data_IF_711061143968
#
_entry.id   IF_711061143968
#
_cell.length_a   1.000
_cell.length_b   1.000
_cell.length_c   1.000
_cell.angle_alpha   90.00
_cell.angle_beta   90.00
_cell.angle_gamma   90.00
#
_symmetry.space_group_name_H-M   'P 1'
#
loop_
_entity.id
_entity.type
_entity.pdbx_description
1 polymer ?
#
# COMPACT_ATOMS: atom_id res chain seq x y z
N UNK A 1 105.79 -70.96 -7.74
CA UNK A 1 105.10 -71.18 -6.42
C UNK A 1 105.28 -69.51 -5.98
N UNK A 2 105.99 -69.09 -5.72
CA UNK A 2 106.27 -67.84 -4.96
C UNK A 2 105.39 -66.55 -5.78
N UNK A 3 105.36 -66.64 -7.21
CA UNK A 3 104.62 -65.71 -7.93
C UNK A 3 103.13 -65.46 -7.79
N UNK A 4 102.97 -67.18 -7.57
CA UNK A 4 101.14 -67.21 -7.23
C UNK A 4 100.80 -66.85 -5.26
N UNK A 5 102.04 -67.01 -4.49
CA UNK A 5 101.09 -66.47 -3.44
C UNK A 5 101.62 -65.06 -3.60
N UNK A 6 102.54 -64.13 -4.16
CA UNK A 6 102.23 -62.98 -3.84
C UNK A 6 100.98 -62.40 -4.58
N UNK A 7 100.58 -62.95 -5.79
CA UNK A 7 99.11 -62.47 -6.21
C UNK A 7 97.97 -62.73 -5.83
N UNK A 8 97.79 -63.77 -4.72
CA UNK A 8 96.93 -64.12 -3.40
C UNK A 8 96.78 -63.05 -2.37
N UNK A 9 98.05 -62.57 -2.19
CA UNK A 9 97.86 -61.59 -1.17
C UNK A 9 97.46 -60.50 -1.61
N UNK A 10 98.06 -59.58 -2.46
CA UNK A 10 97.78 -58.14 -3.02
C UNK A 10 95.91 -58.24 -3.24
N UNK A 11 95.14 -59.82 -3.72
CA UNK A 11 93.94 -59.74 -4.37
C UNK A 11 93.05 -60.20 -3.16
N UNK A 12 94.10 -60.49 -1.75
CA UNK A 12 93.27 -60.55 -0.61
C UNK A 12 93.17 -58.94 0.22
N UNK A 13 94.49 -58.63 -0.33
CA UNK A 13 94.07 -56.97 0.63
C UNK A 13 93.04 -55.79 -0.56
N UNK A 14 93.51 -56.28 -2.12
CA UNK A 14 92.13 -55.66 -2.47
C UNK A 14 90.52 -55.96 -1.85
N UNK A 15 90.33 -57.16 -1.71
CA UNK A 15 89.28 -57.81 -1.41
C UNK A 15 88.87 -57.27 -0.30
N UNK A 16 89.70 -56.82 0.74
CA UNK A 16 89.35 -56.47 2.08
C UNK A 16 89.39 -54.76 2.09
N UNK A 17 89.82 -54.12 1.00
CA UNK A 17 89.79 -52.54 0.94
C UNK A 17 88.25 -52.76 0.41
N UNK A 18 88.71 -53.43 -0.62
CA UNK A 18 86.40 -53.49 -1.73
C UNK A 18 85.63 -53.57 -0.49
N UNK A 19 85.84 -54.44 0.31
CA UNK A 19 84.66 -54.61 1.47
C UNK A 19 84.64 -53.20 2.14
N UNK A 20 85.50 -52.85 2.68
CA UNK A 20 85.37 -51.90 3.87
C UNK A 20 84.55 -50.50 2.89
N UNK A 21 85.28 -50.68 1.62
CA UNK A 21 84.79 -49.49 1.04
C UNK A 21 83.43 -49.55 0.01
N UNK A 22 82.46 -50.92 0.18
CA UNK A 22 81.55 -50.72 -0.04
C UNK A 22 80.44 -50.99 1.61
N UNK A 23 81.09 -50.96 2.74
CA UNK A 23 80.65 -51.16 4.00
C UNK A 23 80.29 -49.31 4.53
N UNK A 24 81.19 -48.95 3.89
CA UNK A 24 81.34 -47.61 4.10
C UNK A 24 80.06 -46.66 3.20
N UNK A 25 79.70 -46.97 1.32
CA UNK A 25 79.30 -46.66 0.69
C UNK A 25 77.70 -47.48 1.45
N UNK A 26 77.23 -48.51 2.30
CA UNK A 26 76.45 -48.96 2.33
C UNK A 26 75.94 -48.03 3.74
N UNK A 27 76.78 -47.60 5.05
CA UNK A 27 76.41 -46.69 5.77
C UNK A 27 75.68 -45.17 5.03
N UNK A 28 76.87 -44.36 3.89
CA UNK A 28 76.26 -43.61 3.64
C UNK A 28 74.87 -43.32 2.43
N UNK A 29 74.13 -44.95 2.09
CA UNK A 29 73.08 -44.85 1.22
C UNK A 29 72.13 -44.74 2.47
N UNK A 30 72.28 -45.69 3.67
CA UNK A 30 71.43 -45.47 4.76
C UNK A 30 71.12 -43.82 5.44
N UNK A 31 72.34 -43.53 5.30
CA UNK A 31 72.21 -42.04 6.11
C UNK A 31 71.40 -41.35 5.00
N UNK A 32 71.84 -41.34 3.75
CA UNK A 32 70.96 -40.64 2.68
C UNK A 32 69.06 -41.10 2.57
N UNK A 33 69.50 -42.23 2.60
CA UNK A 33 67.81 -43.26 2.43
C UNK A 33 67.21 -42.44 3.59
N UNK A 34 67.65 -42.01 5.19
CA UNK A 34 66.85 -41.39 6.29
C UNK A 34 66.61 -40.19 6.27
N UNK A 35 67.36 -39.21 5.48
CA UNK A 35 67.36 -37.32 5.31
C UNK A 35 66.08 -37.67 4.67
N UNK A 36 66.49 -38.94 3.24
CA UNK A 36 65.01 -38.82 2.01
C UNK A 36 63.96 -38.71 2.91
N UNK A 37 63.62 -39.52 3.78
CA UNK A 37 62.27 -40.16 4.24
C UNK A 37 62.20 -38.77 5.22
N UNK A 38 62.60 -38.53 5.85
CA UNK A 38 62.39 -37.25 6.85
C UNK A 38 62.21 -35.98 6.09
N UNK A 39 62.85 -35.61 4.60
CA UNK A 39 62.32 -34.80 3.86
C UNK A 39 61.29 -35.14 3.51
N UNK A 40 60.88 -36.30 3.08
CA UNK A 40 59.08 -36.93 2.41
C UNK A 40 58.28 -36.49 3.47
N UNK A 41 58.59 -37.63 4.68
CA UNK A 41 57.41 -36.88 5.51
C UNK A 41 57.54 -35.21 6.06
N UNK A 42 58.37 -34.40 5.81
CA UNK A 42 58.19 -32.82 5.50
C UNK A 42 57.08 -32.45 4.55
N UNK A 43 57.78 -32.90 3.48
CA UNK A 43 56.86 -32.47 2.21
C UNK A 43 55.46 -32.56 2.33
N UNK A 44 55.00 -34.08 2.25
CA UNK A 44 53.62 -34.39 3.00
C UNK A 44 52.88 -33.82 4.04
N UNK A 45 53.67 -33.03 4.68
CA UNK A 45 53.07 -32.86 6.15
C UNK A 45 53.00 -31.18 5.76
N UNK A 46 53.71 -30.28 5.01
CA UNK A 46 53.47 -28.91 3.85
C UNK A 46 52.92 -29.22 3.03
N UNK A 47 52.63 -30.32 2.41
CA UNK A 47 51.47 -30.04 1.19
C UNK A 47 50.09 -30.09 2.35
N UNK A 48 49.78 -31.41 2.91
CA UNK A 48 48.35 -31.62 3.87
C UNK A 48 48.37 -30.05 4.49
N UNK A 49 48.90 -29.47 5.04
CA UNK A 49 48.75 -28.22 5.36
C UNK A 49 48.41 -26.85 4.58
N UNK A 50 49.21 -26.59 3.09
CA UNK A 50 48.75 -26.29 2.10
C UNK A 50 47.33 -26.44 1.71
N UNK A 51 46.98 -27.69 1.86
CA UNK A 51 45.47 -28.23 1.74
C UNK A 51 44.71 -27.80 2.13
N UNK A 52 44.73 -27.39 3.97
CA UNK A 52 43.99 -26.63 4.70
C UNK A 52 44.15 -25.48 4.42
N UNK A 53 44.44 -24.57 4.14
CA UNK A 53 44.94 -23.41 4.05
C UNK A 53 44.67 -22.99 3.32
N UNK A 54 44.01 -23.73 1.60
CA UNK A 54 43.69 -23.51 0.67
C UNK A 54 41.91 -23.69 0.88
N UNK A 55 41.36 -24.80 1.92
CA UNK A 55 39.72 -24.86 2.08
C UNK A 55 39.44 -23.62 2.70
N UNK A 56 40.41 -23.23 4.15
CA UNK A 56 39.72 -22.33 4.80
C UNK A 56 40.20 -20.70 3.64
N UNK A 57 40.62 -20.46 2.79
CA UNK A 57 40.24 -19.49 1.79
C UNK A 57 39.69 -19.29 1.28
N UNK A 58 39.26 -20.35 0.44
CA UNK A 58 37.62 -21.00 -0.28
C UNK A 58 36.40 -20.65 0.54
N UNK A 59 36.74 -21.25 1.86
CA UNK A 59 35.54 -21.10 3.10
C UNK A 59 35.44 -19.25 2.99
N UNK A 60 36.28 -18.46 3.38
CA UNK A 60 36.55 -17.11 3.99
C UNK A 60 36.32 -16.46 2.70
N UNK A 61 36.39 -16.83 1.06
CA UNK A 61 36.25 -15.94 0.23
C UNK A 61 34.67 -16.39 -0.17
N UNK A 62 34.14 -17.19 -0.12
CA UNK A 62 32.58 -17.21 -0.32
C UNK A 62 31.86 -16.66 1.14
N UNK A 63 32.02 -16.49 2.09
CA UNK A 63 31.39 -15.66 3.21
C UNK A 63 31.80 -14.32 2.58
N UNK A 64 33.09 -14.07 1.97
CA UNK A 64 32.97 -12.58 1.54
C UNK A 64 32.04 -11.91 0.65
N UNK A 65 31.52 -12.89 -0.55
CA UNK A 65 31.02 -13.05 -1.13
C UNK A 65 29.86 -12.57 -0.86
N UNK A 66 28.96 -13.53 0.40
CA UNK A 66 27.91 -13.56 0.70
C UNK A 66 27.50 -12.51 1.33
N UNK A 67 28.74 -11.51 2.28
CA UNK A 67 28.72 -10.23 3.15
C UNK A 67 28.30 -9.11 2.05
N UNK A 68 29.14 -9.26 0.81
CA UNK A 68 29.53 -8.19 -0.13
C UNK A 68 27.52 -7.97 -0.68
N UNK A 69 27.55 -9.02 -0.60
CA UNK A 69 25.92 -9.35 -1.41
C UNK A 69 24.83 -8.46 -0.52
N UNK A 70 25.21 -9.53 0.72
CA UNK A 70 24.17 -9.03 1.66
C UNK A 70 23.75 -7.46 2.34
N UNK A 71 25.25 -6.50 2.19
CA UNK A 71 25.87 -4.99 2.13
C UNK A 71 25.15 -4.38 0.49
N UNK A 72 25.41 -5.12 -0.61
CA UNK A 72 24.87 -4.37 -1.50
C UNK A 72 23.21 -4.55 -1.01
N UNK A 73 22.64 -5.39 -0.81
CA UNK A 73 21.14 -5.21 -0.57
C UNK A 73 20.89 -4.14 0.72
N UNK A 74 21.45 -4.26 1.56
CA UNK A 74 21.55 -3.32 2.61
C UNK A 74 21.12 -1.90 2.50
N UNK A 75 22.46 -1.82 1.68
CA UNK A 75 22.89 -0.28 0.83
C UNK A 75 21.38 0.35 0.19
N UNK A 76 20.80 -0.71 -0.75
CA UNK A 76 20.29 -0.15 -1.59
C UNK A 76 18.43 -0.07 -1.20
N UNK A 77 18.33 -0.90 -0.01
CA UNK A 77 17.09 -1.28 0.74
C UNK A 77 17.15 0.26 1.55
N UNK A 78 18.08 0.83 2.44
CA UNK A 78 18.43 1.74 3.08
C UNK A 78 18.13 3.15 2.16
N UNK A 79 18.90 3.24 0.81
CA UNK A 79 18.80 4.23 -0.10
C UNK A 79 17.34 4.48 -0.68
N UNK A 80 16.42 3.30 -0.86
CA UNK A 80 15.05 3.24 -1.21
C UNK A 80 13.92 3.72 0.16
N UNK A 81 14.50 3.28 1.24
CA UNK A 81 13.67 3.65 2.61
C UNK A 81 13.92 4.99 2.61
N UNK A 82 15.11 5.75 2.45
CA UNK A 82 15.57 6.79 2.78
C UNK A 82 14.79 7.84 1.19
N UNK A 83 14.63 7.70 0.43
CA UNK A 83 14.07 8.29 -0.83
C UNK A 83 12.09 7.79 -0.09
N UNK A 84 11.75 7.18 0.13
CA UNK A 84 10.70 6.40 0.56
C UNK A 84 10.06 7.63 1.72
N UNK A 85 10.71 7.95 2.54
CA UNK A 85 10.78 8.49 3.73
C UNK A 85 10.55 10.26 3.08
N UNK A 86 11.50 10.41 1.97
CA UNK A 86 11.51 12.09 1.99
C UNK A 86 10.11 12.40 0.83
N UNK A 87 9.75 11.69 0.09
CA UNK A 87 8.64 12.08 -0.39
C UNK A 87 7.11 11.54 0.52
N UNK A 88 7.20 10.95 1.57
CA UNK A 88 6.31 10.42 2.15
C UNK A 88 6.16 11.68 3.25
N UNK A 89 7.32 12.51 3.28
CA UNK A 89 7.32 14.18 4.17
C UNK A 89 6.89 15.18 3.77
N UNK A 90 7.16 14.99 2.06
CA UNK A 90 6.84 16.27 1.07
C UNK A 90 5.63 15.46 1.08
N UNK A 91 4.25 14.40 0.23
CA UNK A 91 3.38 14.56 0.33
C UNK A 91 2.52 14.76 1.46
N UNK A 92 2.93 14.68 2.57
CA UNK A 92 2.02 14.79 3.98
C UNK A 92 2.59 15.92 4.75
N UNK A 93 2.58 17.14 4.56
CA UNK A 93 3.11 18.24 5.52
C UNK A 93 2.82 17.97 7.13
N UNK A 94 1.17 17.50 7.22
CA UNK A 94 0.96 17.14 8.79
C UNK A 94 2.11 16.28 9.47
N UNK A 95 2.74 15.41 8.49
CA UNK A 95 3.56 14.44 9.65
C UNK A 95 4.93 15.11 10.15
N UNK A 96 5.51 15.84 9.37
CA UNK A 96 6.03 16.77 10.07
C UNK A 96 5.49 17.69 11.81
N UNK A 97 4.53 18.07 11.46
CA UNK A 97 3.63 18.51 13.10
C UNK A 97 3.49 17.63 14.02
N UNK A 98 3.20 16.26 13.31
CA UNK A 98 1.93 15.65 14.64
C UNK A 98 3.47 14.21 14.70
N UNK A 99 4.76 14.45 13.96
CA UNK A 99 5.60 13.72 14.51
C UNK A 99 6.22 13.28 16.12
N UNK A 100 6.07 14.37 16.64
CA UNK A 100 6.21 13.85 18.35
C UNK A 100 4.84 13.08 18.90
N UNK A 101 3.84 12.96 18.15
CA UNK A 101 2.65 12.10 18.57
C UNK A 101 2.72 10.93 18.70
N UNK A 102 3.63 9.97 17.42
CA UNK A 102 4.10 8.99 16.98
C UNK A 102 4.43 8.08 18.13
N UNK A 103 3.93 6.91 18.49
CA UNK A 103 4.29 5.96 19.19
C UNK A 103 3.98 6.41 20.90
N UNK A 104 3.24 7.58 21.02
CA UNK A 104 2.64 7.45 22.54
C UNK A 104 1.82 6.94 22.54
N UNK A 105 2.33 5.87 23.70
CA UNK A 105 0.73 5.07 24.55
C UNK A 105 -0.05 6.19 24.96
N UNK A 106 -1.22 5.47 24.38
CA UNK A 106 -2.56 6.16 24.77
C UNK A 106 -2.88 7.05 23.87
N UNK A 107 -1.71 7.57 22.92
CA UNK A 107 -2.02 8.97 22.08
C UNK A 107 -2.49 8.31 20.87
N UNK A 108 -3.57 9.17 19.57
CA UNK A 108 -3.91 9.04 18.46
C UNK A 108 -3.35 8.23 17.86
N UNK A 109 -1.74 7.85 17.89
CA UNK A 109 -0.90 7.33 16.85
C UNK A 109 -0.32 6.48 17.65
N UNK A 110 -1.13 5.39 18.59
CA UNK A 110 -0.32 4.28 19.08
C UNK A 110 -0.57 3.08 18.94
N UNK A 111 0.73 3.03 18.14
CA UNK A 111 1.06 2.04 17.33
C UNK A 111 0.97 -0.08 17.57
N UNK A 112 1.06 -0.08 19.15
CA UNK A 112 0.85 -0.94 20.12
C UNK A 112 -0.63 -1.47 20.20
N UNK A 113 -1.17 -0.55 20.39
CA UNK A 113 -2.64 -0.93 20.36
C UNK A 113 -3.31 -0.75 19.42
N UNK A 114 -3.09 0.05 18.26
CA UNK A 114 -3.63 -0.07 16.56
C UNK A 114 -2.25 -0.82 15.65
N UNK A 115 -2.45 -1.88 15.38
CA UNK A 115 -1.52 -2.54 14.65
C UNK A 115 -2.06 -2.39 13.22
N UNK A 116 -0.42 -0.99 12.79
CA UNK A 116 -0.77 -0.93 11.60
C UNK A 116 -1.18 -2.10 10.10
N UNK A 117 -0.83 -3.32 10.47
CA UNK A 117 -1.14 -4.31 9.23
C UNK A 117 -2.66 -4.57 9.43
N UNK A 118 -3.19 -4.71 10.82
CA UNK A 118 -4.72 -5.25 10.52
C UNK A 118 -5.95 -4.35 10.31
N UNK A 119 -4.85 -2.30 10.65
CA UNK A 119 -5.49 -1.06 10.28
C UNK A 119 -5.98 -1.23 8.66
N UNK A 120 -4.57 -1.63 8.21
CA UNK A 120 -4.53 -1.31 6.81
C UNK A 120 -5.54 -2.71 6.17
N UNK A 121 -5.72 -3.92 6.78
CA UNK A 121 -6.87 -4.30 5.92
C UNK A 121 -8.28 -4.26 6.23
N UNK A 122 -8.23 -3.59 7.60
CA UNK A 122 -10.06 -2.60 7.70
C UNK A 122 -9.99 -1.62 6.67
N UNK A 123 -8.96 -0.55 6.32
CA UNK A 123 -9.20 0.07 5.55
C UNK A 123 -9.45 -0.12 4.23
N UNK A 124 -9.11 -1.13 3.78
CA UNK A 124 -9.27 -1.69 2.44
C UNK A 124 -10.60 -2.74 2.50
N UNK A 125 -11.25 -3.14 3.31
CA UNK A 125 -12.41 -3.79 3.62
C UNK A 125 -13.50 -2.40 3.66
N UNK A 126 -13.11 -1.60 4.18
CA UNK A 126 -14.20 -0.59 3.96
C UNK A 126 -14.25 0.43 2.62
N UNK A 127 -12.92 0.38 2.10
CA UNK A 127 -12.79 1.01 0.99
C UNK A 127 -13.36 0.25 0.06
N UNK A 128 -12.93 -1.08 -0.05
CA UNK A 128 -14.45 -1.96 -0.94
C UNK A 128 -15.83 -1.79 -0.83
N UNK A 129 -16.21 -1.66 0.46
CA UNK A 129 -17.32 -1.55 0.87
C UNK A 129 -18.03 -0.11 0.15
N UNK A 130 -17.32 0.26 0.21
CA UNK A 130 -17.32 2.11 0.10
C UNK A 130 -17.52 1.96 -1.30
N UNK A 131 -17.06 1.19 -2.03
CA UNK A 131 -17.22 1.54 -3.99
C UNK A 131 -17.98 0.54 -4.26
N UNK A 132 -18.38 -0.59 -3.17
CA UNK A 132 -19.52 -1.35 -3.92
C UNK A 132 -20.77 -0.78 -3.30
N UNK A 133 -20.82 0.16 -2.54
CA UNK A 133 -21.82 0.80 -2.21
C UNK A 133 -22.41 2.18 -2.82
N UNK A 134 -20.91 2.64 -3.35
CA UNK A 134 -21.03 3.77 -4.44
C UNK A 134 -22.09 3.78 -5.59
N UNK A 135 -21.66 2.09 -6.08
CA UNK A 135 -22.52 1.65 -7.37
C UNK A 135 -23.73 1.54 -7.17
N UNK A 136 -24.37 1.09 -5.73
CA UNK A 136 -25.64 1.30 -5.27
C UNK A 136 -26.66 2.00 -5.30
N UNK A 137 -25.74 2.98 -4.51
CA UNK A 137 -26.34 4.37 -4.17
C UNK A 137 -26.44 5.42 -5.45
N UNK A 138 -27.35 6.11 -5.61
CA UNK A 138 -27.75 7.05 -6.23
C UNK A 138 -27.51 8.54 -5.75
N UNK A 139 -25.86 8.60 -5.90
CA UNK A 139 -25.19 9.78 -5.39
C UNK A 139 -25.97 11.27 -5.62
N UNK A 140 -27.16 11.36 -6.72
CA UNK A 140 -27.34 12.61 -6.87
C UNK A 140 -29.36 12.55 -6.18
N UNK A 141 -28.93 11.54 -5.59
CA UNK A 141 -30.46 11.57 -5.01
C UNK A 141 -30.49 12.74 -3.71
N UNK A 142 -29.33 13.23 -3.28
CA UNK A 142 -29.85 14.34 -2.16
C UNK A 142 -30.22 15.89 -3.57
N UNK A 143 -29.53 15.52 -3.92
CA UNK A 143 -29.85 16.49 -5.63
C UNK A 143 -31.55 16.74 -6.22
N UNK A 144 -31.85 15.52 -6.24
CA UNK A 144 -32.69 15.40 -6.54
C UNK A 144 -34.01 15.64 -5.53
N UNK A 145 -33.52 14.62 -4.47
CA UNK A 145 -34.98 15.28 -3.11
C UNK A 145 -34.59 16.98 -3.29
N UNK A 146 -33.62 17.48 -3.07
CA UNK A 146 -33.81 18.95 -2.90
C UNK A 146 -34.40 19.76 -4.48
N UNK A 147 -34.73 19.24 -5.38
CA UNK A 147 -35.56 19.62 -6.75
C UNK A 147 -36.65 19.38 -6.22
N UNK A 148 -37.20 17.97 -6.09
CA UNK A 148 -38.85 17.50 -5.10
C UNK A 148 -39.62 18.56 -4.58
N UNK A 149 -38.76 18.44 -3.49
CA UNK A 149 -39.03 19.21 -2.32
C UNK A 149 -39.52 20.82 -2.79
N UNK A 150 -38.31 21.86 -3.84
CA UNK A 150 -38.83 23.07 -4.46
C UNK A 150 -40.16 22.89 -4.96
N UNK A 151 -40.53 22.05 -5.87
CA UNK A 151 -41.52 21.64 -6.84
C UNK A 151 -42.47 21.29 -6.41
N UNK A 152 -42.68 20.80 -4.83
CA UNK A 152 -43.50 20.43 -4.47
C UNK A 152 -44.11 22.12 -3.43
N UNK A 153 -42.94 23.02 -2.91
CA UNK A 153 -42.90 24.14 -2.15
C UNK A 153 -44.23 25.30 -3.51
N UNK A 154 -43.63 24.95 -4.66
CA UNK A 154 -43.69 25.67 -5.35
C UNK A 154 -45.29 24.94 -5.80
N UNK A 155 -45.30 24.22 -5.87
CA UNK A 155 -47.15 23.41 -6.22
C UNK A 155 -47.90 23.72 -5.14
N UNK A 156 -47.29 24.12 -3.48
CA UNK A 156 -48.70 24.88 -2.70
C UNK A 156 -48.57 26.11 -2.95
N UNK A 157 -47.69 26.66 -3.69
CA UNK A 157 -48.12 28.35 -3.54
C UNK A 157 -49.00 28.16 -4.57
N UNK A 158 -48.80 27.55 -5.72
CA UNK A 158 -49.77 27.73 -6.66
C UNK A 158 -51.42 27.28 -6.21
N UNK A 159 -51.49 26.44 -5.92
CA UNK A 159 -52.76 26.18 -5.13
C UNK A 159 -53.19 27.09 -4.04
N UNK A 160 -52.60 27.89 -3.07
CA UNK A 160 -52.41 29.22 -2.58
C UNK A 160 -53.28 30.45 -3.34
N UNK A 161 -53.25 30.20 -4.46
CA UNK A 161 -52.84 31.53 -5.56
C UNK A 161 -54.47 31.04 -6.13
N UNK A 162 -54.55 29.76 -6.74
CA UNK A 162 -56.04 29.37 -7.92
C UNK A 162 -56.94 29.33 -6.63
N UNK A 163 -56.66 29.15 -5.24
CA UNK A 163 -57.68 29.17 -4.34
C UNK A 163 -58.34 30.49 -3.86
N UNK A 164 -57.64 31.55 -3.65
CA UNK A 164 -57.50 32.89 -3.84
C UNK A 164 -58.76 33.45 -4.98
N UNK A 165 -58.05 33.16 -6.15
CA UNK A 165 -58.54 33.85 -7.22
C UNK A 165 -59.97 33.32 -7.37
N UNK A 166 -60.04 31.83 -6.99
CA UNK A 166 -61.06 31.15 -6.90
C UNK A 166 -62.17 32.24 -6.36
N UNK A 167 -61.96 32.26 -4.61
CA UNK A 167 -62.80 33.05 -3.35
C UNK A 167 -63.05 34.24 -4.26
N UNK A 168 -62.03 35.09 -5.09
CA UNK A 168 -62.20 36.41 -5.60
C UNK A 168 -63.32 36.20 -6.83
N UNK A 169 -63.34 34.99 -7.74
CA UNK A 169 -64.02 35.33 -8.70
C UNK A 169 -65.67 35.13 -7.72
N UNK A 170 -65.74 34.19 -6.92
CA UNK A 170 -66.97 33.52 -6.48
C UNK A 170 -67.54 35.08 -5.89
N UNK A 171 -66.66 36.17 -4.91
CA UNK A 171 -67.61 37.19 -4.11
C UNK A 171 -67.57 38.15 -5.39
N UNK A 172 -66.63 38.52 -6.73
CA UNK A 172 -67.37 39.45 -7.98
C UNK A 172 -68.94 38.96 -8.74
N UNK A 173 -69.23 37.59 -8.41
CA UNK A 173 -70.36 36.77 -9.33
C UNK A 173 -71.18 37.10 -8.23
N UNK A 174 -71.22 36.97 -6.56
CA UNK A 174 -72.20 37.31 -5.58
C UNK A 174 -72.76 38.41 -5.41
N UNK A 175 -71.54 39.53 -6.06
CA UNK A 175 -71.70 41.34 -5.95
C UNK A 175 -72.79 41.57 -7.46
N UNK A 176 -72.16 40.74 -8.36
CA UNK A 176 -72.50 40.87 -9.55
C UNK A 176 -74.37 40.55 -9.21
N UNK A 177 -74.84 39.36 -8.77
CA UNK A 177 -76.09 38.95 -8.57
C UNK A 177 -76.82 39.68 -7.66
N UNK A 178 -76.21 40.31 -6.86
CA UNK A 178 -77.12 41.31 -6.00
C UNK A 178 -77.27 42.68 -6.48
N UNK A 179 -76.20 42.91 -7.21
CA UNK A 179 -76.75 43.98 -8.29
C UNK A 179 -77.66 43.87 -9.46
N UNK A 180 -77.86 42.88 -9.70
CA UNK A 180 -78.85 42.38 -11.05
C UNK A 180 -80.14 42.34 -10.19
N UNK A 181 -80.17 41.52 -9.34
CA UNK A 181 -81.41 41.44 -8.28
C UNK A 181 -82.21 43.16 -7.74
N UNK A 182 -80.85 43.79 -7.81
CA UNK A 182 -81.67 44.99 -7.03
C UNK A 182 -82.10 45.84 -8.14
N UNK A 183 -81.57 46.28 -9.45
CA UNK A 183 -81.76 46.47 -10.63
C UNK A 183 -83.36 46.19 -10.90
N UNK A 184 -83.54 44.50 -11.17
CA UNK A 184 -84.80 43.80 -11.31
C UNK A 184 -85.95 44.54 -10.26
N UNK A 185 -85.35 44.52 -8.95
CA UNK A 185 -86.50 44.97 -8.37
C UNK A 185 -87.25 46.48 -8.68
N UNK A 186 -86.48 47.11 -8.97
CA UNK A 186 -86.33 48.55 -8.99
C UNK A 186 -87.37 48.23 -10.55
N UNK A 187 -86.84 47.98 -11.35
CA UNK A 187 -87.63 47.95 -12.29
C UNK A 187 -89.39 47.73 -12.47
N UNK A 188 -89.18 46.22 -11.77
CA UNK A 188 -90.27 45.67 -11.38
C UNK A 188 -91.09 46.42 -10.83
N UNK A 189 -90.67 47.51 -9.71
CA UNK A 189 -91.50 48.11 -8.80
C UNK A 189 -91.85 49.51 -9.74
N UNK A 190 -91.18 49.92 -10.60
CA UNK A 190 -91.17 51.09 -11.90
C UNK A 190 -92.20 50.78 -12.64
N UNK A 191 -92.27 49.28 -12.87
CA UNK A 191 -93.62 48.43 -14.12
C UNK A 191 -94.67 48.65 -13.09
N UNK A 192 -95.00 48.57 -11.86
CA UNK A 192 -96.22 48.01 -11.20
C UNK A 192 -96.73 49.57 -10.48
N UNK A 193 -95.69 50.00 -10.56
CA UNK A 193 -96.37 52.05 -10.38
C UNK A 193 -96.75 52.53 -11.51
N UNK A 194 -95.85 52.62 -12.62
CA UNK A 194 -97.08 53.09 -13.98
C UNK A 194 -97.83 52.57 -14.16
N UNK A 195 -98.00 50.96 -14.44
CA UNK A 195 -98.96 50.11 -14.17
C UNK A 195 -100.81 50.44 -13.46
N UNK A 196 -100.10 50.60 -12.53
CA UNK A 196 -101.04 51.10 -11.24
C UNK A 196 -101.90 51.98 -11.61
N UNK A 197 -100.96 53.37 -12.05
CA UNK A 197 -101.34 54.26 -12.55
C UNK A 197 -102.17 54.41 -13.59
N UNK A 198 -101.53 53.71 -14.81
CA UNK A 198 -102.55 53.44 -15.71
C UNK A 198 -103.82 53.40 -15.67
N UNK A 199 -104.22 52.12 -15.02
CA UNK A 199 -104.98 51.60 -14.63
C UNK A 199 -105.76 52.15 -13.82
N UNK A 200 -105.50 53.17 -13.15
CA UNK A 200 -106.15 54.05 -11.86
C UNK A 200 -106.69 55.14 -12.86
N UNK A 201 -105.98 55.70 -14.18
CA UNK A 201 -106.38 56.75 -14.99
C UNK A 201 -107.43 56.02 -15.94
N UNK A 202 -107.42 54.84 -16.21
CA UNK A 202 -108.36 53.79 -17.06
C UNK A 202 -109.84 53.57 -16.28
N UNK A 203 -109.75 53.07 -14.74
CA UNK A 203 -110.78 53.32 -14.71
C UNK A 203 -111.66 54.70 -14.14
N UNK A 204 -110.95 55.74 -14.09
CA UNK A 204 -111.37 57.28 -13.49
C UNK A 204 -112.17 57.83 -14.86
N UNK A 205 -111.67 57.36 -16.13
CA UNK A 205 -112.33 57.95 -17.34
C UNK A 205 -113.56 56.61 -17.20
#
# INVERSE_FOLDING_TARGET
>A
METAKKEVETKTVELEAAKAALQDAKKAVKARQKEADEAAKAMQAAEAEAGRIKEKISHANCAIDRFTHELEVQTKESKEAGRRLAQLMEANPWIAEEKESFGVADGPFDFAKRDPAETRKRVAQLTERRDKLSRTVNMRAMNMLGTAEDQYAELLRRQEIVLADKRKIQEVIDDLDSRKEQVLKAAYEKVNTVGLRLMCYLVKC
#
